data_IF_525548560288
#
_entry.id   IF_525548560288
#
_cell.length_a   1.000
_cell.length_b   1.000
_cell.length_c   1.000
_cell.angle_alpha   90.00
_cell.angle_beta   90.00
_cell.angle_gamma   90.00
#
_symmetry.space_group_name_H-M   'P 1'
#
loop_
_entity.id
_entity.type
_entity.pdbx_description
1 polymer ?
#
# COMPACT_ATOMS: atom_id res chain seq x y z
N UNK A 1 10.54 -14.96 -2.62
CA UNK A 1 10.52 -13.47 -3.20
C UNK A 1 12.10 -12.67 -3.22
N UNK A 2 13.02 -12.33 -2.13
CA UNK A 2 13.91 -11.62 -2.20
C UNK A 2 15.00 -11.93 -3.00
N UNK A 3 15.02 -13.47 -2.97
CA UNK A 3 16.10 -13.99 -4.15
C UNK A 3 15.76 -13.70 -5.41
N UNK A 4 14.39 -13.46 -5.81
CA UNK A 4 13.32 -13.48 -6.99
C UNK A 4 14.32 -11.71 -7.80
N UNK A 5 13.90 -11.08 -6.68
CA UNK A 5 14.22 -9.80 -7.23
C UNK A 5 15.82 -9.10 -7.39
N UNK A 6 16.20 -9.72 -6.29
CA UNK A 6 18.12 -9.76 -6.38
C UNK A 6 18.54 -10.77 -7.53
N UNK A 7 18.35 -11.88 -7.90
CA UNK A 7 18.79 -12.65 -9.35
C UNK A 7 18.22 -12.16 -10.55
N UNK A 8 17.14 -11.49 -10.42
CA UNK A 8 16.16 -11.36 -11.91
C UNK A 8 16.62 -10.12 -12.29
N UNK A 9 16.17 -9.43 -11.26
CA UNK A 9 15.66 -7.66 -11.34
C UNK A 9 16.81 -6.97 -10.96
N UNK A 10 17.95 -7.62 -10.13
CA UNK A 10 19.27 -6.84 -10.14
C UNK A 10 18.99 -5.75 -8.83
N UNK A 11 18.00 -6.11 -8.05
CA UNK A 11 18.02 -4.93 -6.70
C UNK A 11 19.23 -5.63 -5.73
N UNK A 12 19.99 -4.64 -5.05
CA UNK A 12 21.36 -5.15 -4.07
C UNK A 12 20.23 -4.92 -2.90
N UNK A 13 21.41 -5.81 -1.60
CA UNK A 13 21.25 -6.23 -1.36
C UNK A 13 20.64 -4.84 0.21
N UNK A 14 21.54 -3.82 0.11
CA UNK A 14 21.61 -2.58 0.50
C UNK A 14 20.60 -1.86 0.84
N UNK A 15 19.86 -2.17 -0.39
CA UNK A 15 18.34 -1.34 -0.84
C UNK A 15 17.06 -2.28 -0.88
N UNK A 16 16.97 -3.60 0.35
CA UNK A 16 16.20 -4.31 0.62
C UNK A 16 15.76 -4.49 2.27
N UNK A 17 14.77 -3.97 2.21
CA UNK A 17 14.14 -4.04 4.00
C UNK A 17 13.68 -5.51 3.67
N UNK A 18 13.96 -6.06 5.04
CA UNK A 18 12.90 -7.35 5.22
C UNK A 18 12.37 -7.61 6.74
N UNK A 19 11.43 -7.54 6.71
CA UNK A 19 10.45 -8.02 8.26
C UNK A 19 10.00 -9.26 8.50
N UNK A 20 10.07 -9.86 9.16
CA UNK A 20 10.28 -11.15 9.43
C UNK A 20 9.72 -11.48 10.88
N UNK A 21 8.38 -12.25 11.53
CA UNK A 21 8.16 -12.48 12.77
C UNK A 21 9.27 -13.74 13.21
N UNK A 22 10.42 -14.16 12.91
CA UNK A 22 11.51 -15.27 13.02
C UNK A 22 12.11 -15.05 14.23
N UNK A 23 11.93 -14.14 15.15
CA UNK A 23 12.66 -13.58 15.70
C UNK A 23 14.86 -13.23 15.82
N UNK A 24 14.91 -13.57 14.41
CA UNK A 24 16.38 -13.03 13.73
C UNK A 24 16.07 -11.46 13.31
N UNK A 25 15.20 -11.03 12.67
CA UNK A 25 15.29 -10.26 11.51
C UNK A 25 13.91 -9.26 12.61
N UNK A 26 14.29 -7.94 12.29
CA UNK A 26 13.21 -6.89 12.68
C UNK A 26 11.69 -7.31 12.34
N UNK A 27 10.63 -7.35 13.63
CA UNK A 27 9.64 -8.07 13.76
C UNK A 27 8.57 -6.92 13.44
N UNK A 28 7.48 -7.39 11.95
CA UNK A 28 6.56 -6.58 11.44
C UNK A 28 5.40 -6.68 12.14
N UNK A 29 6.26 -5.48 12.73
CA UNK A 29 4.85 -4.72 14.04
C UNK A 29 4.21 -3.24 12.47
N UNK A 30 3.27 -2.74 13.29
CA UNK A 30 2.85 -1.77 12.67
C UNK A 30 3.59 -0.68 12.40
N UNK A 31 4.73 -0.43 13.89
CA UNK A 31 5.37 1.05 13.50
C UNK A 31 6.58 0.63 12.45
N UNK A 32 6.84 -0.63 12.55
CA UNK A 32 8.08 -1.77 11.70
C UNK A 32 7.84 -1.38 10.32
N UNK A 33 6.43 -1.92 9.68
CA UNK A 33 6.03 -2.04 8.05
C UNK A 33 5.49 -0.49 7.85
N UNK A 34 4.97 0.46 8.49
CA UNK A 34 4.89 1.55 8.45
C UNK A 34 6.21 2.50 8.24
N UNK A 35 7.19 2.43 8.86
CA UNK A 35 8.49 3.15 8.51
C UNK A 35 9.33 2.26 7.51
N UNK A 36 9.36 0.93 7.26
CA UNK A 36 9.70 0.63 6.21
C UNK A 36 8.82 1.30 4.29
N UNK A 37 7.72 1.34 4.46
CA UNK A 37 7.03 1.41 3.31
C UNK A 37 7.55 3.39 3.45
N UNK A 38 7.53 4.23 4.21
CA UNK A 38 8.09 5.64 4.18
C UNK A 38 9.59 5.58 3.73
N UNK A 39 10.65 4.95 4.09
CA UNK A 39 11.60 5.09 4.08
C UNK A 39 11.86 4.45 2.31
N UNK A 40 11.13 3.75 1.66
CA UNK A 40 10.83 3.21 0.66
C UNK A 40 11.11 4.56 -0.33
N UNK A 41 9.51 5.07 -0.09
CA UNK A 41 8.96 6.26 -0.97
C UNK A 41 9.83 7.26 -0.38
N UNK A 42 10.14 7.79 0.41
CA UNK A 42 11.32 8.61 0.81
C UNK A 42 12.36 8.89 0.02
N UNK A 43 12.79 8.00 -0.61
CA UNK A 43 14.22 7.93 -1.14
C UNK A 43 14.01 7.62 -2.74
N UNK A 44 12.56 7.63 -3.31
CA UNK A 44 12.53 7.88 -4.13
C UNK A 44 12.90 8.46 -5.28
N UNK A 45 13.13 8.52 -6.97
CA UNK A 45 13.31 9.58 -7.39
C UNK A 45 12.60 9.05 -8.88
N UNK A 46 12.50 10.16 -9.94
CA UNK A 46 11.95 10.17 -11.06
C UNK A 46 12.98 9.18 -12.06
N UNK A 47 12.18 7.59 -12.41
CA UNK A 47 12.64 6.60 -13.06
C UNK A 47 12.99 6.06 -11.94
N UNK A 48 13.11 5.55 -10.63
CA UNK A 48 13.25 4.50 -9.90
C UNK A 48 12.36 3.38 -10.36
N UNK A 49 12.79 2.29 -9.54
CA UNK A 49 11.61 1.24 -9.80
C UNK A 49 11.54 0.73 -8.22
N UNK A 50 10.64 0.52 -7.62
CA UNK A 50 10.37 0.31 -6.15
C UNK A 50 9.85 -1.22 -6.25
N UNK A 51 9.63 -1.95 -5.33
CA UNK A 51 9.32 -3.40 -4.63
C UNK A 51 8.54 -3.60 -3.68
N UNK A 52 7.25 -3.62 -3.49
CA UNK A 52 6.79 -3.89 -2.19
C UNK A 52 6.43 -5.29 -2.18
N UNK A 53 6.56 -6.18 -1.10
CA UNK A 53 5.81 -7.40 -1.00
C UNK A 53 5.24 -7.57 0.52
N UNK A 54 3.87 -7.81 0.80
CA UNK A 54 3.52 -8.10 1.85
C UNK A 54 2.63 -9.58 1.92
N UNK A 55 2.93 -10.47 2.81
CA UNK A 55 2.53 -11.66 2.89
C UNK A 55 2.09 -12.29 4.32
N UNK A 56 1.22 -12.19 4.40
CA UNK A 56 0.17 -12.27 5.96
C UNK A 56 -1.25 -12.40 5.99
N UNK A 57 -1.54 -12.44 7.14
CA UNK A 57 -2.77 -11.78 7.26
C UNK A 57 -3.71 -10.48 6.96
N UNK A 58 -4.82 -10.73 6.28
CA UNK A 58 -5.59 -8.93 5.77
C UNK A 58 -7.10 -9.57 6.18
N UNK A 59 -7.56 -8.07 6.12
CA UNK A 59 -8.76 -8.65 6.83
C UNK A 59 -9.66 -7.19 6.49
N UNK A 60 -11.12 -7.34 6.93
CA UNK A 60 -12.11 -6.15 6.22
C UNK A 60 -12.58 -5.76 7.66
N UNK A 61 -12.29 -4.39 8.01
CA UNK A 61 -12.79 -3.73 8.87
C UNK A 61 -14.13 -3.04 8.46
N UNK A 62 -15.02 -2.76 9.15
CA UNK A 62 -16.11 -1.56 9.15
C UNK A 62 -15.60 -0.41 9.48
N UNK A 63 -16.12 0.52 8.10
CA UNK A 63 -15.54 1.79 8.34
C UNK A 63 -16.26 2.84 9.20
N UNK A 64 -15.75 3.02 10.58
CA UNK A 64 -15.64 3.68 11.75
C UNK A 64 -16.52 5.07 11.47
N UNK A 65 -15.66 5.82 10.20
CA UNK A 65 -15.85 7.08 9.82
C UNK A 65 -17.06 7.42 8.93
N UNK A 66 -18.27 6.58 8.85
CA UNK A 66 -19.87 6.76 8.69
C UNK A 66 -19.70 7.44 7.06
N UNK A 67 -19.27 6.96 6.33
CA UNK A 67 -19.68 6.39 5.29
C UNK A 67 -18.52 6.61 3.21
N UNK A 68 -17.20 6.53 3.81
CA UNK A 68 -16.07 6.60 2.43
C UNK A 68 -15.96 6.25 1.41
N UNK A 69 -17.09 4.85 2.39
CA UNK A 69 -16.51 3.32 1.18
C UNK A 69 -18.38 3.13 0.83
N UNK A 70 -17.95 2.62 -0.23
CA UNK A 70 -19.74 2.11 -0.62
C UNK A 70 -19.94 0.86 -0.15
N UNK A 71 -19.25 0.04 0.06
CA UNK A 71 -19.65 -1.33 1.33
C UNK A 71 -19.38 -0.82 2.26
N UNK A 72 -18.90 0.71 3.05
CA UNK A 72 -18.73 0.38 4.38
C UNK A 72 -17.93 -0.55 4.96
N UNK A 73 -16.80 -1.23 4.20
CA UNK A 73 -15.77 -2.04 4.80
C UNK A 73 -13.95 -1.55 4.47
N UNK A 74 -13.18 -0.75 5.37
CA UNK A 74 -12.34 -0.56 4.62
C UNK A 74 -11.37 -2.21 4.57
N UNK A 75 -10.46 -2.39 3.36
CA UNK A 75 -9.35 -3.41 3.93
C UNK A 75 -8.07 -3.00 4.46
N UNK A 76 -7.35 -3.83 5.59
CA UNK A 76 -6.28 -3.72 6.28
C UNK A 76 -5.56 -5.07 6.39
N UNK A 77 -4.50 -4.48 6.35
CA UNK A 77 -3.45 -5.66 7.26
C UNK A 77 -3.24 -5.78 8.50
N UNK A 78 -2.78 -7.01 8.63
CA UNK A 78 -2.21 -7.13 9.99
C UNK A 78 -1.41 -7.33 10.76
N UNK A 79 -0.69 -6.23 11.36
CA UNK A 79 0.89 -6.55 11.51
C UNK A 79 1.07 -7.53 12.83
N UNK A 80 2.18 -8.12 13.00
CA UNK A 80 2.27 -9.02 14.57
C UNK A 80 1.48 -8.51 15.75
N UNK A 81 1.81 -7.07 16.06
CA UNK A 81 1.26 -6.32 16.95
C UNK A 81 -0.21 -5.72 17.10
N UNK A 82 -0.87 -6.28 16.25
CA UNK A 82 -2.47 -5.72 15.54
C UNK A 82 -3.27 -5.29 16.75
N UNK A 83 -2.83 -6.24 17.71
CA UNK A 83 -3.93 -6.29 19.27
C UNK A 83 -3.86 -4.90 19.92
N UNK A 84 -2.41 -4.21 19.91
CA UNK A 84 -1.88 -3.36 20.96
C UNK A 84 -1.76 -2.20 20.13
N UNK A 85 -1.23 -2.36 18.87
CA UNK A 85 -1.07 -1.17 17.77
C UNK A 85 -2.28 -1.34 16.70
N UNK A 86 -3.41 -1.85 16.55
CA UNK A 86 -4.40 -1.56 16.29
C UNK A 86 -3.69 -2.54 14.10
N UNK A 87 -4.54 -2.36 13.20
CA UNK A 87 -4.23 -2.48 12.02
C UNK A 87 -3.51 -1.33 11.36
N UNK A 88 -2.77 -1.93 10.18
CA UNK A 88 -2.78 -0.43 8.93
C UNK A 88 -3.75 -0.65 8.17
N UNK A 89 -4.55 0.13 8.06
CA UNK A 89 -5.82 0.25 7.17
C UNK A 89 -5.02 1.32 5.21
N UNK A 90 -5.84 0.29 4.16
CA UNK A 90 -5.89 1.18 3.06
C UNK A 90 -5.36 2.61 2.90
N UNK A 91 -6.20 3.15 3.56
CA UNK A 91 -6.26 4.67 4.00
C UNK A 91 -4.55 4.82 4.67
N UNK A 92 -4.02 4.43 5.50
CA UNK A 92 -2.54 4.34 6.45
C UNK A 92 -1.30 3.97 4.88
N UNK A 93 -1.50 3.03 4.22
CA UNK A 93 -1.52 3.04 3.10
C UNK A 93 -1.06 3.69 2.12
N UNK A 94 -1.92 4.33 1.39
CA UNK A 94 -2.18 5.42 0.65
C UNK A 94 -1.85 6.64 0.94
N UNK A 95 -1.56 7.37 1.98
CA UNK A 95 -1.20 8.34 2.41
C UNK A 95 0.39 8.22 2.34
N UNK A 96 0.70 7.02 3.08
CA UNK A 96 2.21 7.36 3.01
C UNK A 96 3.47 6.08 1.95
N UNK A 97 2.54 5.36 1.45
CA UNK A 97 2.94 5.31 -0.41
C UNK A 97 2.46 5.83 -1.66
N UNK A 98 1.04 5.81 -1.41
CA UNK A 98 0.52 6.57 -2.85
C UNK A 98 0.89 7.76 -3.16
N UNK A 99 0.36 8.57 -2.13
CA UNK A 99 0.04 9.86 -2.23
C UNK A 99 1.47 10.68 -1.97
N UNK A 100 2.94 10.61 -1.44
CA UNK A 100 4.05 10.92 -1.33
C UNK A 100 4.60 10.38 -2.63
N UNK A 101 4.28 9.41 -3.49
CA UNK A 101 5.46 8.63 -4.49
C UNK A 101 5.17 10.25 -5.13
N UNK A 102 7.02 10.44 -5.88
CA UNK A 102 6.84 10.95 -7.13
C UNK A 102 6.64 10.73 -8.44
N UNK A 103 6.45 11.63 -9.16
CA UNK A 103 6.12 11.57 -10.56
C UNK A 103 7.59 11.12 -11.32
N UNK A 104 6.71 9.80 -11.95
CA UNK A 104 7.74 8.86 -12.76
C UNK A 104 8.89 7.89 -12.09
N UNK A 105 8.35 7.91 -10.85
CA UNK A 105 8.60 6.71 -10.35
C UNK A 105 7.68 5.23 -10.52
N UNK A 106 8.33 4.45 -10.43
CA UNK A 106 7.70 2.91 -10.80
C UNK A 106 7.44 2.03 -9.45
N UNK A 107 6.15 2.14 -9.04
CA UNK A 107 5.70 1.28 -7.91
C UNK A 107 5.52 -0.56 -7.98
N UNK A 108 5.84 -1.47 -7.70
CA UNK A 108 5.44 -2.50 -8.21
C UNK A 108 4.97 -3.30 -6.59
N UNK A 109 3.93 -3.14 -6.41
CA UNK A 109 3.47 -3.90 -5.28
C UNK A 109 2.57 -5.33 -5.11
N UNK A 110 3.02 -5.90 -4.30
CA UNK A 110 2.54 -7.41 -4.36
C UNK A 110 2.29 -7.71 -3.20
N UNK A 111 0.66 -8.16 -2.68
CA UNK A 111 -0.28 -8.43 -1.84
C UNK A 111 -0.26 -9.80 -1.45
N UNK A 112 0.16 -10.68 -0.84
CA UNK A 112 -0.44 -12.30 -0.84
C UNK A 112 -1.18 -12.18 1.05
N UNK A 113 -2.26 -11.59 0.60
CA UNK A 113 -3.06 -11.40 1.65
C UNK A 113 -4.51 -11.77 1.51
N UNK A 114 -5.64 -11.72 2.21
CA UNK A 114 -7.17 -12.14 1.82
C UNK A 114 -7.82 -10.47 1.77
N UNK A 115 -8.52 -9.91 1.19
CA UNK A 115 -9.23 -8.74 1.27
C UNK A 115 -7.82 -7.50 0.79
N UNK A 116 -7.29 -8.17 -0.81
CA UNK A 116 -6.34 -6.74 -1.01
C UNK A 116 -6.18 -6.29 -2.37
N UNK A 117 -7.66 -6.42 -2.94
CA UNK A 117 -8.33 -6.02 -4.14
C UNK A 117 -7.65 -4.28 -3.78
N UNK A 118 -8.44 -3.50 -2.55
CA UNK A 118 -8.60 -2.44 -2.95
C UNK A 118 -7.58 -1.74 -1.70
N UNK A 119 -6.64 -2.83 -1.21
CA UNK A 119 -5.74 -2.21 -0.18
C UNK A 119 -5.00 -1.11 -0.23
N UNK A 120 -4.97 -0.48 -1.68
CA UNK A 120 -3.67 0.57 -2.06
C UNK A 120 -4.61 1.62 -2.33
N UNK A 121 -5.82 1.45 -2.59
CA UNK A 121 -6.96 2.49 -3.13
C UNK A 121 -6.34 3.53 -4.30
N UNK A 122 -6.59 2.56 -5.30
CA UNK A 122 -6.18 2.65 -7.04
C UNK A 122 -7.44 2.84 -7.72
N UNK A 123 -7.83 3.83 -8.16
CA UNK A 123 -8.83 4.05 -9.10
C UNK A 123 -9.13 3.40 -10.10
N UNK A 124 -8.15 2.40 -10.83
CA UNK A 124 -8.34 1.39 -12.01
C UNK A 124 -8.14 0.05 -11.60
N UNK A 125 -8.44 -0.75 -12.24
CA UNK A 125 -8.61 -2.31 -11.64
C UNK A 125 -8.55 -2.80 -13.18
N UNK A 126 -7.64 -4.04 -13.31
CA UNK A 126 -7.65 -4.71 -14.31
C UNK A 126 -8.09 -6.66 -13.65
N UNK A 127 -9.02 -7.29 -14.47
CA UNK A 127 -9.02 -8.59 -14.12
C UNK A 127 -8.62 -9.61 -15.46
N UNK A 128 -7.71 -10.34 -15.13
CA UNK A 128 -7.06 -11.28 -15.99
C UNK A 128 -8.36 -12.47 -16.18
N UNK A 129 -9.41 -12.70 -15.78
CA UNK A 129 -9.94 -13.63 -15.72
C UNK A 129 -10.73 -14.05 -17.26
N UNK A 130 -10.59 -12.85 -18.31
CA UNK A 130 -10.35 -13.14 -19.58
C UNK A 130 -11.77 -12.06 -19.96
N UNK A 131 -12.22 -11.37 -18.97
CA UNK A 131 -13.62 -10.48 -19.63
C UNK A 131 -12.95 -8.58 -19.66
N UNK A 132 -12.13 -8.63 -19.11
CA UNK A 132 -11.01 -7.45 -19.69
C UNK A 132 -10.41 -7.47 -20.38
N UNK A 133 -9.68 -6.62 -21.16
CA UNK A 133 -8.83 -6.09 -22.32
C UNK A 133 -7.88 -4.95 -21.64
N UNK A 134 -8.55 -3.95 -20.89
CA UNK A 134 -7.84 -2.92 -20.62
C UNK A 134 -8.10 -2.61 -19.56
N UNK A 135 -7.42 -1.84 -18.97
CA UNK A 135 -7.44 -1.12 -17.31
C UNK A 135 -8.66 -0.58 -17.35
N UNK A 136 -9.82 -0.25 -16.51
CA UNK A 136 -11.07 0.09 -16.31
C UNK A 136 -11.30 0.62 -14.84
N UNK A 137 -11.87 1.79 -14.86
CA UNK A 137 -11.76 2.64 -13.75
C UNK A 137 -12.60 1.97 -12.85
N UNK A 138 -12.50 1.60 -11.21
CA UNK A 138 -12.98 0.84 -10.61
C UNK A 138 -14.53 1.21 -10.06
N UNK A 139 -15.77 0.62 -10.32
CA UNK A 139 -16.77 1.14 -10.01
C UNK A 139 -17.32 1.48 -8.70
N UNK A 140 -16.51 0.43 -7.76
CA UNK A 140 -16.74 0.83 -6.46
C UNK A 140 -15.34 2.45 -5.76
N UNK A 141 -14.60 2.72 -6.86
CA UNK A 141 -13.84 3.47 -6.83
C UNK A 141 -14.31 4.87 -5.88
N UNK A 142 -14.54 5.67 -4.84
CA UNK A 142 -14.63 6.90 -4.47
C UNK A 142 -13.82 8.02 -4.32
N UNK A 143 -13.80 8.17 -5.77
CA UNK A 143 -13.46 9.64 -5.93
C UNK A 143 -13.83 10.58 -5.67
N UNK A 144 -14.55 10.83 -4.38
CA UNK A 144 -14.92 12.13 -3.64
C UNK A 144 -13.83 11.50 -2.09
N UNK A 145 -13.34 10.53 -1.79
CA UNK A 145 -12.28 10.16 -0.65
C UNK A 145 -11.37 10.61 -1.19
N UNK A 146 -10.59 10.36 -3.08
CA UNK A 146 -9.73 10.64 -3.65
C UNK A 146 -9.25 12.36 -3.26
N UNK A 147 -10.67 12.60 -4.16
CA UNK A 147 -10.39 14.18 -3.81
C UNK A 147 -10.18 15.34 -2.72
N UNK A 148 -10.78 14.99 -1.36
CA UNK A 148 -10.95 14.76 -0.23
C UNK A 148 -8.66 14.62 0.17
N UNK A 149 -8.64 13.88 -0.18
CA UNK A 149 -7.12 13.21 0.31
C UNK A 149 -5.88 14.02 -0.37
N UNK A 150 -6.45 14.43 -1.33
CA UNK A 150 -5.57 15.49 -2.45
C UNK A 150 -6.15 16.74 -2.48
N UNK A 151 -7.54 17.28 -1.90
CA UNK A 151 -7.95 18.79 -1.24
C UNK A 151 -7.26 19.25 -0.43
N UNK A 152 -6.68 18.79 0.20
CA UNK A 152 -6.35 19.44 1.88
C UNK A 152 -4.49 19.31 1.73
N UNK A 153 -3.92 19.40 0.83
CA UNK A 153 -2.67 19.74 0.16
C UNK A 153 -2.77 21.23 -0.40
N UNK A 154 -4.10 21.91 -1.06
CA UNK A 154 -4.27 23.07 -1.50
C UNK A 154 -4.19 23.77 -0.82
N UNK A 155 -4.74 23.63 0.35
CA UNK A 155 -4.44 24.05 1.47
C UNK A 155 -3.10 24.99 2.41
N UNK A 156 -2.28 24.01 2.38
CA UNK A 156 -1.25 24.10 2.72
C UNK A 156 0.19 24.55 1.99
N UNK A 157 -0.31 24.70 0.39
CA UNK A 157 0.46 25.36 -0.90
C UNK A 157 0.10 27.19 -0.25
N UNK A 158 -0.40 27.45 0.73
CA UNK A 158 -0.81 29.49 0.47
C UNK A 158 -0.19 29.70 1.87
N UNK A 159 0.77 29.47 2.24
CA UNK A 159 1.24 29.86 3.81
C UNK A 159 2.84 29.94 3.74
#
# INVERSE_FOLDING_TARGET
MVEYIKSVHGFEDENITVLLDDGEHESPTKANIMAAYQKIVSQAEAGDSLFCHYSGHGCKIRDDDKGEEEDGFDEALVPVDYTTAGLIRDDDLFDIVIKPMPDGAHLFCLFDCCHSGTILDLPYLFKADGTMEVMEIDDSFDFKKLLGKFGQLAEGFFD
#
